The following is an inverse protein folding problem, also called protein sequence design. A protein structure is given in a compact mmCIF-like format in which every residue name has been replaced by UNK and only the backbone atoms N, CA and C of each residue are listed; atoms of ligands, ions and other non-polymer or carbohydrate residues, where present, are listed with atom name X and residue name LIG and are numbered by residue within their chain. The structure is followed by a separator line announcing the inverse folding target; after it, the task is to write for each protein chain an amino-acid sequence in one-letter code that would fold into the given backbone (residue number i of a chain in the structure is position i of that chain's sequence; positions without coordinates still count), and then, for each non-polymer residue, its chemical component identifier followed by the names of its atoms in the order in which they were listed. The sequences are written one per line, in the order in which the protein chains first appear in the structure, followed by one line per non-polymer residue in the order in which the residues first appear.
data_IF_110850079096
#
_entry.id   IF_110850079096
#
_cell.length_a   1.000
_cell.length_b   1.000
_cell.length_c   1.000
_cell.angle_alpha   90.00
_cell.angle_beta   90.00
_cell.angle_gamma   90.00
#
_symmetry.space_group_name_H-M   'P 1'
#
loop_
_entity.id
_entity.type
_entity.pdbx_description
1 polymer ?
#
# COMPACT_ATOMS: atom_id res chain seq x y z
N UNK A 1 -11.70 18.64 -24.53
CA UNK A 1 -12.21 17.67 -23.53
C UNK A 1 -12.66 16.23 -24.20
N UNK A 2 -12.19 15.46 -24.07
CA UNK A 2 -11.93 14.81 -24.41
C UNK A 2 -13.31 13.58 -23.71
N UNK A 3 -13.87 13.70 -22.80
CA UNK A 3 -15.09 12.89 -21.79
C UNK A 3 -15.74 14.38 -21.61
N UNK A 4 -17.01 14.49 -21.99
CA UNK A 4 -17.93 15.11 -21.19
C UNK A 4 -17.88 15.40 -19.64
N UNK A 5 -18.39 16.72 -19.14
CA UNK A 5 -18.65 17.04 -17.95
C UNK A 5 -18.83 16.28 -16.96
N UNK A 6 -19.67 15.27 -16.76
CA UNK A 6 -20.13 14.09 -15.90
C UNK A 6 -19.53 12.64 -15.62
N UNK A 7 -18.41 12.55 -16.62
CA UNK A 7 -17.99 11.73 -16.43
C UNK A 7 -16.31 11.42 -15.73
N UNK A 8 -16.05 10.68 -14.43
CA UNK A 8 -15.26 10.72 -14.16
C UNK A 8 -14.38 9.38 -14.09
N UNK A 9 -13.28 9.12 -14.89
CA UNK A 9 -13.09 8.00 -15.55
C UNK A 9 -12.47 7.23 -14.07
N UNK A 10 -12.77 5.93 -14.09
CA UNK A 10 -11.60 5.04 -12.68
C UNK A 10 -10.32 4.29 -13.88
N UNK A 11 -9.45 4.34 -12.70
CA UNK A 11 -8.13 3.83 -13.27
C UNK A 11 -7.91 3.03 -12.41
N UNK A 12 -7.56 1.25 -12.63
CA UNK A 12 -7.81 0.29 -11.90
C UNK A 12 -6.38 -0.50 -11.95
N UNK A 13 -5.63 -0.32 -10.78
CA UNK A 13 -4.44 -0.81 -10.76
C UNK A 13 -4.57 -2.48 -9.90
N UNK A 14 -3.63 -3.16 -10.55
CA UNK A 14 -4.25 -4.39 -9.91
C UNK A 14 -2.72 -5.49 -9.63
N UNK A 15 -2.55 -5.68 -8.26
CA UNK A 15 -1.13 -6.16 -8.18
C UNK A 15 -1.46 -7.44 -8.39
N UNK A 16 -1.31 -8.32 -9.34
CA UNK A 16 -1.63 -10.00 -9.74
C UNK A 16 -0.30 -10.73 -9.36
N UNK A 17 0.39 -10.15 -8.28
CA UNK A 17 1.75 -10.73 -7.35
C UNK A 17 1.13 -11.19 -5.79
N UNK A 18 0.37 -9.94 -5.97
CA UNK A 18 -0.13 -9.66 -4.13
C UNK A 18 -1.87 -11.02 -3.86
N UNK A 19 -1.49 -11.41 -2.74
CA UNK A 19 -2.59 -12.60 -2.41
C UNK A 19 -2.87 -13.81 -3.18
N UNK A 20 -3.38 -14.83 -3.10
CA UNK A 20 -3.62 -15.90 -3.40
C UNK A 20 -4.27 -16.32 -5.04
N UNK A 21 -3.04 -15.91 -5.55
CA UNK A 21 -3.62 -15.29 -7.42
C UNK A 21 -5.05 -15.14 -7.38
N UNK A 22 -5.47 -14.45 -6.93
CA UNK A 22 -6.59 -13.57 -7.40
C UNK A 22 -6.87 -12.40 -8.44
N UNK A 23 -5.61 -12.27 -8.71
CA UNK A 23 -5.47 -10.93 -9.42
C UNK A 23 -6.03 -10.94 -10.87
N UNK A 24 -5.46 -12.13 -11.30
CA UNK A 24 -5.90 -12.66 -12.97
C UNK A 24 -7.34 -12.71 -13.02
N UNK A 25 -7.95 -13.64 -12.35
CA UNK A 25 -9.19 -13.12 -12.17
C UNK A 25 -9.97 -12.36 -12.45
N UNK A 26 -9.47 -11.14 -11.09
CA UNK A 26 -10.14 -9.72 -11.11
C UNK A 26 -10.08 -9.02 -12.36
N UNK A 27 -8.71 -9.14 -12.99
CA UNK A 27 -8.26 -8.64 -14.20
C UNK A 27 -9.32 -8.94 -15.32
N UNK A 28 -9.15 -10.15 -15.43
CA UNK A 28 -10.50 -10.70 -16.78
C UNK A 28 -11.51 -10.57 -16.51
N UNK A 29 -12.53 -9.76 -14.85
CA UNK A 29 -13.61 -9.47 -14.80
C UNK A 29 -13.83 -8.32 -14.78
N UNK A 30 -12.90 -7.23 -14.26
CA UNK A 30 -12.53 -5.79 -14.62
C UNK A 30 -12.72 -5.77 -16.34
N UNK A 31 -12.17 -5.90 -17.27
CA UNK A 31 -12.13 -6.10 -18.26
C UNK A 31 -13.18 -6.14 -19.29
N UNK A 32 -14.47 -7.27 -18.14
CA UNK A 32 -15.39 -7.02 -19.24
C UNK A 32 -16.57 -5.95 -18.84
N UNK A 33 -16.41 -5.87 -17.90
CA UNK A 33 -16.90 -4.17 -17.14
C UNK A 33 -16.59 -3.15 -17.37
N UNK A 34 -15.08 -2.77 -17.68
CA UNK A 34 -14.91 -1.56 -18.00
C UNK A 34 -13.65 -1.78 -19.06
N UNK A 35 -13.31 -0.22 -20.08
CA UNK A 35 -12.42 -0.43 -20.81
C UNK A 35 -11.21 -0.80 -20.74
N UNK A 36 -10.87 -1.75 -21.19
CA UNK A 36 -9.23 -2.38 -21.04
C UNK A 36 -8.31 -1.20 -20.84
N UNK A 37 -7.92 -0.42 -21.33
CA UNK A 37 -7.13 0.45 -21.18
C UNK A 37 -6.83 1.41 -20.07
N UNK A 38 -7.99 1.23 -18.95
CA UNK A 38 -9.01 1.60 -17.29
C UNK A 38 -8.01 0.58 -16.58
N UNK A 39 -7.69 -0.73 -17.48
CA UNK A 39 -6.99 -1.96 -16.07
C UNK A 39 -5.54 -1.83 -16.35
N UNK A 40 -4.86 -2.00 -15.35
CA UNK A 40 -3.34 -1.81 -15.39
C UNK A 40 -2.53 -3.18 -14.31
N UNK A 41 -1.91 -4.06 -14.26
CA UNK A 41 -1.54 -5.15 -14.00
C UNK A 41 0.01 -4.58 -13.38
N UNK A 42 0.24 -4.05 -12.12
CA UNK A 42 1.69 -3.64 -11.80
C UNK A 42 2.62 -4.78 -12.00
N UNK A 43 2.49 -5.79 -12.10
CA UNK A 43 3.06 -6.67 -12.35
C UNK A 43 3.84 -6.68 -14.18
N UNK A 44 3.21 -6.11 -14.76
CA UNK A 44 3.79 -5.66 -16.02
C UNK A 44 4.20 -4.52 -16.29
N UNK A 45 5.10 -3.73 -14.95
CA UNK A 45 5.15 -2.62 -15.08
C UNK A 45 5.07 -1.84 -13.70
N UNK A 46 5.68 -0.58 -13.22
CA UNK A 46 4.85 0.53 -12.32
C UNK A 46 4.30 1.34 -12.77
N UNK A 47 3.43 2.17 -12.02
CA UNK A 47 2.29 2.83 -12.25
C UNK A 47 2.84 4.02 -12.98
N UNK A 48 3.86 4.38 -12.79
CA UNK A 48 3.97 6.20 -13.18
C UNK A 48 3.93 6.32 -14.87
N UNK A 49 3.84 5.09 -15.66
CA UNK A 49 4.04 5.03 -17.20
C UNK A 49 2.04 5.67 -17.09
N UNK A 50 1.34 4.88 -16.40
CA UNK A 50 -0.28 5.26 -16.96
C UNK A 50 -0.74 6.49 -15.81
N UNK A 51 -0.17 6.81 -14.99
CA UNK A 51 -0.59 7.73 -14.27
C UNK A 51 -0.25 8.86 -15.51
N UNK A 52 0.95 8.83 -15.87
CA UNK A 52 1.15 10.29 -16.39
C UNK A 52 0.28 9.76 -18.33
N UNK A 53 -0.42 9.31 -18.36
CA UNK A 53 -1.02 9.09 -19.64
C UNK A 53 -2.08 9.54 -19.68
N UNK A 54 -2.76 9.34 -17.98
CA UNK A 54 -3.92 9.87 -17.71
C UNK A 54 -4.14 11.47 -16.99
N UNK A 55 -2.55 11.89 -16.68
CA UNK A 55 -2.61 13.11 -15.93
C UNK A 55 -2.87 14.19 -17.32
N UNK A 56 -3.51 14.12 -18.35
CA UNK A 56 -4.07 15.13 -19.16
C UNK A 56 -5.40 15.19 -18.94
N UNK A 57 -6.13 14.25 -18.15
CA UNK A 57 -7.66 14.60 -17.88
C UNK A 57 -7.80 15.32 -16.41
N UNK A 58 -8.44 15.91 -16.20
CA UNK A 58 -8.43 17.33 -15.44
C UNK A 58 -9.42 16.43 -14.31
N UNK A 59 -9.92 14.93 -14.65
CA UNK A 59 -10.31 14.53 -13.81
C UNK A 59 -10.24 12.96 -13.87
N UNK A 60 -10.21 12.55 -12.59
CA UNK A 60 -10.05 10.52 -12.78
C UNK A 60 -10.28 10.14 -11.51
N UNK A 61 -10.61 8.92 -11.25
CA UNK A 61 -10.52 8.15 -9.49
C UNK A 61 -9.49 7.40 -10.12
N UNK A 62 -8.78 6.61 -8.82
CA UNK A 62 -7.91 5.33 -9.08
C UNK A 62 -8.66 4.24 -7.84
N UNK A 63 -9.06 3.10 -8.33
CA UNK A 63 -8.90 1.94 -8.20
C UNK A 63 -7.78 0.72 -7.40
N UNK A 64 -7.02 0.47 -6.12
CA UNK A 64 -6.30 0.10 -5.59
C UNK A 64 -6.29 -1.43 -5.73
N UNK A 65 -6.17 -2.41 -6.08
CA UNK A 65 -6.56 -3.78 -5.76
C UNK A 65 -4.91 -4.43 -5.13
N UNK A 66 -5.11 -4.01 -4.22
CA UNK A 66 -3.59 -4.87 -3.25
C UNK A 66 -3.67 -4.58 -2.07
N UNK A 67 -2.29 -4.84 -1.23
CA UNK A 67 -2.38 -4.67 0.48
C UNK A 67 -1.84 -3.22 0.22
N UNK A 68 -1.18 -2.73 1.30
CA UNK A 68 -0.94 -1.59 1.67
C UNK A 68 0.40 -0.64 1.16
N UNK A 69 1.00 -2.45 1.17
CA UNK A 69 2.62 -1.95 0.40
C UNK A 69 2.33 -1.30 -1.65
N UNK A 70 1.30 -1.78 -1.66
CA UNK A 70 0.59 -1.40 -3.31
C UNK A 70 -0.02 -0.44 -3.17
N UNK A 71 -0.91 0.00 -2.46
CA UNK A 71 -1.34 1.52 -1.73
C UNK A 71 -0.25 2.41 -2.24
N UNK A 72 0.77 2.18 -0.83
CA UNK A 72 2.00 3.17 -1.07
C UNK A 72 3.01 3.35 -2.12
N UNK A 73 3.18 2.05 -2.71
CA UNK A 73 3.54 2.49 -3.76
C UNK A 73 2.90 3.28 -5.03
N UNK A 74 1.66 3.48 -4.92
CA UNK A 74 0.92 4.30 -6.04
C UNK A 74 1.53 5.83 -5.67
N UNK A 75 0.74 5.48 -4.24
CA UNK A 75 0.57 7.23 -3.66
C UNK A 75 2.10 7.69 -3.58
N UNK A 76 3.22 6.68 -3.60
CA UNK A 76 4.36 7.26 -4.20
C UNK A 76 4.91 7.55 -5.95
N UNK A 77 4.13 7.20 -6.45
CA UNK A 77 4.01 7.49 -7.76
C UNK A 77 3.68 8.84 -8.06
N UNK A 78 2.23 9.16 -7.46
CA UNK A 78 1.53 10.24 -7.71
C UNK A 78 2.06 11.13 -6.98
N UNK A 79 2.66 11.29 -5.35
CA UNK A 79 3.57 12.56 -5.03
C UNK A 79 4.59 12.82 -6.52
N UNK A 80 5.46 11.98 -7.39
CA UNK A 80 6.27 12.63 -8.16
C UNK A 80 5.31 12.75 -9.57
N UNK A 81 4.28 12.78 -9.60
CA UNK A 81 3.63 13.47 -10.85
C UNK A 81 3.08 14.61 -10.03
N UNK A 82 3.33 15.87 -11.08
CA UNK A 82 3.25 17.39 -10.67
C UNK A 82 1.81 17.40 -11.27
N UNK A 83 0.61 16.89 -10.42
CA UNK A 83 -0.87 16.71 -10.57
C UNK A 83 -1.59 18.27 -10.13
N UNK A 84 -2.18 18.92 -11.13
CA UNK A 84 -2.91 19.70 -10.38
C UNK A 84 -3.71 19.54 -9.66
N UNK A 85 -4.54 18.14 -9.27
CA UNK A 85 -5.64 17.93 -8.60
C UNK A 85 -5.28 16.44 -8.72
N UNK A 86 -5.37 16.12 -7.25
CA UNK A 86 -4.97 14.40 -6.65
C UNK A 86 -6.23 13.63 -7.27
N UNK A 87 -6.23 12.44 -7.76
CA UNK A 87 -7.17 11.86 -8.05
C UNK A 87 -8.26 11.16 -6.32
N UNK A 88 -9.01 10.86 -6.17
CA UNK A 88 -9.51 10.05 -5.05
C UNK A 88 -9.07 8.78 -5.30
N UNK A 89 -9.20 7.93 -4.25
CA UNK A 89 -8.43 6.95 -4.29
C UNK A 89 -8.93 5.14 -3.26
N UNK A 90 -9.74 4.90 -4.30
CA UNK A 90 -10.75 3.51 -3.35
C UNK A 90 -9.42 2.71 -3.42
N UNK A 91 -9.54 1.50 -2.52
CA UNK A 91 -8.74 0.42 -2.43
C UNK A 91 -9.44 -0.89 -2.26
N UNK A 92 -9.41 -2.09 -2.80
CA UNK A 92 -9.78 -3.24 -2.96
C UNK A 92 -8.49 -4.15 -2.04
N UNK A 93 -8.91 -4.21 -1.05
CA UNK A 93 -8.18 -5.02 -0.05
C UNK A 93 -7.32 -6.30 -0.03
N UNK A 94 -6.79 -6.93 -0.91
CA UNK A 94 -6.06 -8.55 -1.27
C UNK A 94 -4.78 -8.77 -0.53
N UNK A 95 -4.18 -8.05 0.25
CA UNK A 95 -3.61 -8.25 1.11
C UNK A 95 -3.61 -9.12 2.73
N UNK A 96 -2.84 -8.97 3.33
CA UNK A 96 -3.27 -9.79 4.87
C UNK A 96 -3.60 -8.35 5.41
N UNK A 97 -2.34 -7.18 5.46
CA UNK A 97 -2.22 -6.43 6.95
C UNK A 97 -4.07 -5.76 6.30
N UNK A 98 -4.01 -4.72 5.09
CA UNK A 98 -5.02 -3.95 4.79
C UNK A 98 -5.37 -3.10 5.85
N UNK A 99 -4.54 -2.31 6.50
CA UNK A 99 -4.78 -1.40 7.67
C UNK A 99 -5.45 -0.39 7.36
N UNK A 100 -5.07 0.49 5.91
CA UNK A 100 -5.33 1.75 5.30
C UNK A 100 -6.99 1.25 4.75
N UNK A 101 -7.35 0.10 4.26
CA UNK A 101 -8.61 -0.49 3.78
C UNK A 101 -9.55 -0.38 5.08
N UNK A 102 -9.15 -0.52 5.78
CA UNK A 102 -9.71 -0.83 7.45
C UNK A 102 -10.12 0.58 8.10
N UNK A 103 -9.49 1.56 7.65
CA UNK A 103 -9.46 2.87 8.29
C UNK A 103 -10.24 3.68 7.77
N UNK A 104 -10.25 3.26 6.53
CA UNK A 104 -10.89 4.09 5.40
C UNK A 104 -12.52 3.50 5.08
N UNK A 105 -12.82 2.35 5.60
CA UNK A 105 -13.86 1.46 5.77
C UNK A 105 -14.04 0.56 4.11
N UNK A 106 -13.06 0.36 3.37
CA UNK A 106 -13.02 -0.54 1.99
C UNK A 106 -13.10 -1.78 2.84
N UNK A 107 -12.92 -2.08 4.40
CA UNK A 107 -12.77 -3.47 4.97
C UNK A 107 -11.60 -4.28 4.68
N UNK A 108 -11.43 -5.59 5.51
CA UNK A 108 -10.30 -6.49 5.93
C UNK A 108 -9.77 -7.13 4.93
N UNK A 109 -11.13 -7.13 3.53
CA UNK A 109 -10.02 -8.02 2.46
C UNK A 109 -11.40 -8.53 1.77
N UNK A 110 -10.81 -9.00 0.42
CA UNK A 110 -11.84 -9.14 -0.73
C UNK A 110 -12.32 -10.50 -0.78
N UNK A 111 -13.45 -11.51 -0.12
CA UNK A 111 -13.64 -12.47 -0.72
C UNK A 111 -15.09 -12.38 -1.78
N UNK A 112 -14.24 -12.29 -2.97
CA UNK A 112 -15.20 -12.69 -4.35
C UNK A 112 -16.80 -11.66 -4.44
N UNK A 113 -16.56 -10.89 -3.21
CA UNK A 113 -17.61 -9.72 -3.89
C UNK A 113 -17.76 -9.37 -4.98
N UNK A 114 -19.12 -8.88 -5.23
CA UNK A 114 -19.53 -8.70 -6.76
C UNK A 114 -18.73 -7.50 -7.47
N UNK A 115 -18.47 -7.87 -8.52
CA UNK A 115 -17.00 -6.12 -8.87
C UNK A 115 -18.10 -4.62 -8.94
N UNK A 116 -18.77 -5.33 -10.00
CA UNK A 116 -20.43 -4.32 -9.91
C UNK A 116 -20.57 -3.45 -8.56
N UNK A 117 -21.04 -4.34 -7.45
CA UNK A 117 -21.32 -4.00 -6.20
C UNK A 117 -20.15 -3.20 -6.18
N UNK A 118 -18.61 -3.18 -5.95
CA UNK A 118 -17.76 -2.60 -5.34
C UNK A 118 -17.46 -1.50 -6.65
N UNK A 119 -18.02 -1.64 -7.64
CA UNK A 119 -17.67 -0.35 -8.67
C UNK A 119 -18.98 0.96 -8.36
N UNK A 120 -20.16 0.05 -7.77
CA UNK A 120 -21.36 1.03 -6.85
C UNK A 120 -20.86 1.93 -5.83
N UNK A 121 -20.05 1.01 -4.39
CA UNK A 121 -19.96 1.64 -3.36
C UNK A 121 -18.45 3.03 -4.09
N UNK A 122 -17.73 2.74 -4.91
CA UNK A 122 -16.71 3.53 -5.46
C UNK A 122 -17.52 4.55 -5.95
N UNK A 123 -18.53 4.68 -6.52
CA UNK A 123 -19.22 5.41 -7.22
C UNK A 123 -19.80 6.71 -5.96
N UNK A 124 -20.72 5.77 -5.16
CA UNK A 124 -21.19 6.75 -3.86
C UNK A 124 -20.52 7.20 -2.63
N UNK A 125 -19.40 6.69 -2.62
CA UNK A 125 -18.18 6.56 -1.71
C UNK A 125 -17.94 8.37 -1.65
N UNK A 126 -17.73 8.58 -0.12
CA UNK A 126 -17.34 10.08 -0.16
C UNK A 126 -15.63 9.77 0.43
N UNK A 127 -15.22 11.31 -0.30
CA UNK A 127 -13.90 11.70 0.34
C UNK A 127 -13.28 11.90 0.95
N UNK A 128 -12.67 11.06 1.96
CA UNK A 128 -11.88 11.27 3.46
C UNK A 128 -10.44 11.90 2.59
N UNK A 129 -9.87 12.69 3.17
CA UNK A 129 -8.56 13.23 3.13
C UNK A 129 -7.57 12.50 4.11
N UNK A 130 -6.41 12.20 3.83
CA UNK A 130 -4.80 11.02 4.40
C UNK A 130 -4.07 11.68 4.90
N UNK A 131 -3.32 12.00 5.90
CA UNK A 131 -2.29 12.80 5.94
C UNK A 131 -1.54 11.24 5.56
N UNK A 132 0.05 12.30 4.87
CA UNK A 132 0.90 11.81 4.18
C UNK A 132 2.22 12.04 5.44
N UNK A 133 2.61 11.41 6.03
CA UNK A 133 4.09 11.69 6.90
C UNK A 133 5.42 11.44 5.96
N UNK A 134 6.19 12.36 6.45
CA UNK A 134 7.23 12.41 6.02
C UNK A 134 8.13 12.14 6.94
N UNK A 135 9.64 11.10 6.84
CA UNK A 135 10.54 10.86 7.52
C UNK A 135 12.04 11.11 7.06
N UNK A 136 12.49 12.19 7.65
CA UNK A 136 13.80 12.33 7.61
C UNK A 136 14.58 11.74 8.41
N UNK A 137 15.63 10.55 7.82
CA UNK A 137 16.49 9.52 8.15
C UNK A 137 17.82 10.45 7.97
N UNK A 138 18.67 10.55 9.66
CA UNK A 138 19.98 11.04 9.27
C UNK A 138 21.14 9.82 10.04
N UNK A 139 21.60 9.18 9.22
CA UNK A 139 22.70 8.09 9.82
C UNK A 139 24.01 8.53 9.53
N UNK A 140 24.63 8.63 10.50
CA UNK A 140 26.39 9.33 10.85
C UNK A 140 27.16 7.61 11.01
N UNK A 141 27.83 7.84 9.90
CA UNK A 141 28.79 6.84 10.36
C UNK A 141 29.88 6.60 11.58
N UNK A 142 31.14 5.37 11.47
CA UNK A 142 31.92 5.95 12.38
C UNK A 142 32.89 6.34 12.12
N UNK A 143 33.26 6.70 10.76
CA UNK A 143 34.06 8.08 9.87
C UNK A 143 33.53 9.30 9.96
N UNK A 144 32.06 9.82 10.97
CA UNK A 144 31.83 10.82 10.92
C UNK A 144 30.99 11.17 9.33
N UNK A 145 30.82 10.84 8.54
CA UNK A 145 30.08 10.91 7.35
C UNK A 145 28.64 10.52 7.63
N UNK A 146 28.16 11.77 7.25
CA UNK A 146 26.47 11.86 7.16
C UNK A 146 25.62 11.11 5.93
N UNK A 147 24.93 10.43 6.18
CA UNK A 147 23.65 10.13 5.17
C UNK A 147 22.43 10.50 5.78
N UNK A 148 22.05 11.11 4.49
CA UNK A 148 20.32 11.29 4.82
C UNK A 148 19.35 11.00 3.54
N UNK A 149 18.40 10.12 3.95
CA UNK A 149 17.41 10.03 3.34
C UNK A 149 16.26 10.28 3.61
N UNK A 150 15.26 10.71 2.90
CA UNK A 150 13.78 11.23 3.04
C UNK A 150 12.82 9.96 2.20
N UNK A 151 11.78 9.96 3.50
CA UNK A 151 11.12 8.58 3.26
C UNK A 151 9.31 9.30 3.86
N UNK A 152 8.45 8.69 2.61
CA UNK A 152 7.15 9.01 3.22
C UNK A 152 6.38 7.76 3.75
N UNK A 153 5.47 7.60 4.93
CA UNK A 153 4.59 7.05 5.28
C UNK A 153 3.22 6.91 5.31
N UNK A 154 2.38 6.36 5.63
CA UNK A 154 1.02 6.34 5.70
C UNK A 154 0.87 5.78 6.91
N UNK A 155 0.67 4.88 7.34
CA UNK A 155 0.03 4.03 8.70
C UNK A 155 1.03 4.10 9.94
N UNK A 156 1.99 3.88 10.24
CA UNK A 156 3.02 4.39 11.32
C UNK A 156 4.77 3.46 10.92
N UNK A 157 5.14 4.17 11.83
CA UNK A 157 6.82 4.15 12.04
C UNK A 157 6.78 3.37 13.01
N UNK A 158 7.27 1.76 13.03
CA UNK A 158 7.52 0.93 14.37
C UNK A 158 9.17 0.70 14.76
N UNK A 159 9.68 0.89 15.65
CA UNK A 159 11.07 0.51 16.28
C UNK A 159 11.01 -0.21 17.52
N UNK A 160 11.47 -1.32 17.05
CA UNK A 160 11.49 -2.30 18.08
C UNK A 160 11.36 -3.94 17.88
N UNK A 161 10.81 -4.80 18.71
CA UNK A 161 10.26 -6.25 18.48
C UNK A 161 9.62 -6.80 17.76
N UNK A 162 8.63 -5.70 16.98
CA UNK A 162 7.16 -6.03 16.17
C UNK A 162 7.78 -5.15 14.72
N UNK A 163 8.94 -4.49 14.50
CA UNK A 163 9.34 -4.00 13.74
C UNK A 163 10.58 -5.05 13.08
N UNK A 164 11.06 -5.83 14.10
CA UNK A 164 12.09 -7.14 13.50
C UNK A 164 11.52 -8.33 13.46
N UNK A 165 10.21 -8.57 13.92
CA UNK A 165 9.00 -9.66 13.70
C UNK A 165 8.97 -9.23 12.28
N UNK A 166 8.24 -7.77 11.58
CA UNK A 166 8.16 -7.23 10.80
C UNK A 166 8.89 -7.87 9.12
N UNK A 167 10.46 -7.86 10.10
CA UNK A 167 11.65 -7.91 9.09
C UNK A 167 11.82 -9.02 8.34
N UNK A 168 11.76 -9.73 9.54
CA UNK A 168 12.13 -11.18 9.48
C UNK A 168 10.92 -12.29 8.49
N UNK A 169 9.37 -11.76 8.82
CA UNK A 169 8.56 -12.02 7.37
C UNK A 169 8.61 -11.64 6.15
N UNK A 170 9.30 -10.24 5.86
CA UNK A 170 9.38 -10.10 5.04
C UNK A 170 10.42 -11.00 4.41
N UNK A 171 11.83 -11.03 4.94
CA UNK A 171 12.92 -11.74 4.45
C UNK A 171 12.26 -13.45 3.94
N UNK A 172 11.49 -13.78 5.05
CA UNK A 172 10.94 -15.10 4.87
C UNK A 172 10.05 -15.06 3.16
N UNK A 173 9.26 -14.06 2.91
CA UNK A 173 8.46 -13.75 1.51
C UNK A 173 9.61 -13.85 0.90
N UNK A 174 10.41 -12.92 0.94
CA UNK A 174 11.37 -12.97 -0.69
C UNK A 174 12.10 -13.70 -0.53
N UNK A 175 12.66 -14.63 0.27
CA UNK A 175 12.92 -15.86 0.10
C UNK A 175 12.26 -17.31 -0.44
N UNK A 176 11.39 -16.78 0.04
CA UNK A 176 10.35 -17.92 -0.52
C UNK A 176 8.65 -17.84 -0.46
N UNK A 177 8.53 -16.92 -1.66
CA UNK A 177 6.94 -16.51 -1.91
C UNK A 177 5.96 -17.46 -1.73
N UNK A 178 6.25 -18.76 -2.01
CA UNK A 178 5.00 -19.90 -2.34
C UNK A 178 4.49 -20.21 -0.95
N UNK A 179 5.57 -19.80 0.48
CA UNK A 179 4.91 -20.09 1.64
C UNK A 179 3.69 -19.58 1.82
N UNK A 180 3.71 -17.85 1.11
CA UNK A 180 2.79 -16.93 1.56
C UNK A 180 1.75 -16.96 0.58
N UNK A 181 0.68 -17.88 0.49
CA UNK A 181 -0.40 -18.25 -0.64
C UNK A 181 -1.47 -18.07 0.20
N UNK A 182 -1.47 -17.83 1.36
CA UNK A 182 -2.70 -17.56 2.14
C UNK A 182 -2.72 -16.60 3.27
N UNK A 183 -3.88 -15.72 3.71
CA UNK A 183 -4.02 -14.76 4.33
C UNK A 183 -3.62 -15.39 5.88
N UNK A 184 -4.41 -16.61 5.81
CA UNK A 184 -4.51 -17.09 7.15
C UNK A 184 -2.78 -17.35 7.66
N UNK A 185 -2.40 -18.26 6.76
CA UNK A 185 -0.63 -18.69 6.55
C UNK A 185 0.41 -17.19 6.75
N UNK A 186 -0.05 -16.17 6.22
CA UNK A 186 0.85 -15.46 6.09
C UNK A 186 0.55 -14.58 7.71
N UNK A 187 -0.41 -14.46 8.39
CA UNK A 187 -1.04 -14.22 10.10
C UNK A 187 -0.10 -15.61 11.01
N UNK A 188 -0.20 -16.67 10.71
CA UNK A 188 0.51 -17.58 11.48
C UNK A 188 2.17 -17.64 11.26
N UNK A 189 2.91 -17.26 10.05
CA UNK A 189 4.21 -16.80 10.30
C UNK A 189 4.89 -15.64 11.22
N UNK A 190 3.69 -14.27 11.16
CA UNK A 190 4.05 -13.14 11.82
C UNK A 190 3.73 -13.16 13.29
N UNK A 191 2.69 -14.38 14.02
CA UNK A 191 2.68 -15.00 15.14
C UNK A 191 3.96 -15.56 15.65
N UNK A 192 4.01 -16.22 14.84
CA UNK A 192 5.68 -17.18 15.13
C UNK A 192 7.04 -16.33 15.06
N UNK A 193 7.40 -15.35 14.24
CA UNK A 193 8.07 -14.48 14.40
C UNK A 193 7.61 -13.67 15.48
N UNK A 194 6.69 -12.91 16.15
CA UNK A 194 6.39 -12.07 17.18
C UNK A 194 6.83 -13.12 18.30
N UNK A 195 6.45 -14.03 18.45
CA UNK A 195 6.86 -15.32 19.69
C UNK A 195 8.20 -15.85 20.01
N UNK A 196 8.95 -15.70 18.78
CA UNK A 196 10.43 -15.83 18.71
C UNK A 196 11.18 -14.62 19.06
N UNK A 197 10.82 -13.93 19.14
CA UNK A 197 11.30 -12.18 19.59
C UNK A 197 11.14 -12.11 20.33
N UNK A 198 9.70 -12.46 21.26
CA UNK A 198 9.71 -12.17 22.68
C UNK A 198 10.26 -13.40 23.29
N UNK A 199 10.86 -14.22 22.69
CA UNK A 199 11.67 -14.74 23.58
C UNK A 199 13.18 -14.41 23.69
N UNK A 200 13.64 -14.46 22.19
CA UNK A 200 14.94 -13.71 22.24
C UNK A 200 15.19 -12.54 22.76
N UNK A 201 14.23 -11.86 23.15
CA UNK A 201 14.80 -10.56 23.84
C UNK A 201 16.07 -9.69 22.98
N UNK A 202 15.41 -9.37 21.86
CA UNK A 202 16.47 -9.41 20.69
C UNK A 202 16.95 -7.48 20.66
N UNK A 203 15.37 -6.68 21.24
CA UNK A 203 15.33 -5.42 21.65
C UNK A 203 15.27 -5.12 23.11
N UNK A 204 16.28 -5.91 23.51
CA UNK A 204 16.25 -5.37 25.33
C UNK A 204 17.28 -3.96 25.23
N UNK A 205 16.77 -3.07 26.25
CA UNK A 205 17.78 -1.95 26.43
C UNK A 205 16.85 -0.99 25.16
N UNK A 206 16.15 -1.40 24.51
CA UNK A 206 15.95 0.02 23.46
C UNK A 206 16.01 1.38 23.95
N UNK A 207 14.59 1.35 24.98
CA UNK A 207 14.27 2.07 26.05
C UNK A 207 15.47 3.23 26.23
N UNK A 208 17.06 2.58 26.44
CA UNK A 208 18.29 3.21 26.94
C UNK A 208 18.91 3.96 25.66
N UNK A 209 18.47 3.62 24.59
CA UNK A 209 18.98 3.68 23.02
C UNK A 209 18.45 5.02 22.03
N UNK A 210 17.32 4.63 23.01
CA UNK A 210 16.03 5.82 22.00
C UNK A 210 15.77 7.13 23.09
N UNK A 211 16.39 8.56 22.16
CA UNK A 211 15.62 9.46 22.58
C UNK A 211 14.41 9.61 22.19
N UNK A 212 12.85 10.10 22.21
CA UNK A 212 12.46 10.46 21.64
C UNK A 212 11.93 12.16 22.01
N UNK A 213 11.81 12.82 21.10
CA UNK A 213 11.30 14.03 21.33
C UNK A 213 10.32 14.66 20.63
N UNK A 214 9.09 15.01 21.18
CA UNK A 214 7.48 15.19 20.50
C UNK A 214 7.51 16.80 20.77
N UNK A 215 7.22 17.81 19.86
CA UNK A 215 7.08 19.12 19.59
C UNK A 215 8.16 19.51 20.80
N UNK A 216 9.29 19.88 20.41
CA UNK A 216 10.69 20.60 21.22
C UNK A 216 10.41 19.61 23.05
N UNK A 217 9.90 18.36 23.36
CA UNK A 217 9.89 18.06 24.44
C UNK A 217 10.26 16.63 24.30
N UNK A 218 10.95 16.20 25.42
CA UNK A 218 11.68 14.82 25.65
C UNK A 218 10.66 13.78 26.14
#
# INVERSE_FOLDING_TARGET
EFLGSSCTPLLVFINSRSGSQQGDLLITQFRRLLNPIQIWDLANGGPEKVLKSFSVLSRFQVLICGGDGTVSWIISALEKMELKRWPPIGILPLGTGNDLARVHGWGGGYNNESLLYILKQISEAYISMLDLWELDITTVNKKGKTRKEVKAFLNYLGVGVDAQAALQVHNLRESKPKLFFSRFFNKAYYALAGGEEAIKNSCTNISEQITLVADGIE
#
